data_IF_260817105648
#
_entry.id   IF_260817105648
#
_cell.length_a   1.000
_cell.length_b   1.000
_cell.length_c   1.000
_cell.angle_alpha   90.00
_cell.angle_beta   90.00
_cell.angle_gamma   90.00
#
_symmetry.space_group_name_H-M   'P 1'
#
loop_
_entity.id
_entity.type
_entity.pdbx_description
1 polymer ?
#
# COMPACT_ATOMS: atom_id res chain seq x y z
N UNK A 1 77.34 2.39 -32.90
CA UNK A 1 76.15 3.23 -32.46
C UNK A 1 75.17 1.80 -31.87
N UNK A 2 75.77 2.27 -29.85
CA UNK A 2 75.93 3.55 -29.69
C UNK A 2 75.01 4.71 -29.41
N UNK A 3 73.89 5.41 -28.16
CA UNK A 3 74.04 5.16 -26.89
C UNK A 3 72.74 5.31 -26.62
N UNK A 4 72.27 5.51 -25.55
CA UNK A 4 72.32 4.82 -23.87
C UNK A 4 71.49 4.99 -22.55
N UNK A 5 71.23 4.33 -22.05
CA UNK A 5 72.06 4.30 -20.44
C UNK A 5 71.52 4.79 -19.53
N UNK A 6 71.08 4.48 -18.69
CA UNK A 6 70.23 4.97 -17.21
C UNK A 6 68.98 5.41 -17.26
N UNK A 7 68.32 5.65 -15.75
CA UNK A 7 68.42 5.52 -14.73
C UNK A 7 67.97 7.06 -13.90
N UNK A 8 67.25 7.30 -12.70
CA UNK A 8 67.14 6.34 -11.31
C UNK A 8 65.93 6.74 -10.36
N UNK A 9 65.40 5.84 -9.28
CA UNK A 9 64.77 6.13 -8.38
C UNK A 9 65.14 7.27 -6.78
N UNK A 10 64.19 7.65 -5.93
CA UNK A 10 64.37 8.00 -4.76
C UNK A 10 64.64 9.03 -4.77
N UNK A 11 64.29 9.80 -3.13
CA UNK A 11 63.13 9.26 -2.28
C UNK A 11 62.98 10.79 -0.72
N UNK A 12 61.64 10.15 -0.49
CA UNK A 12 61.37 11.04 0.65
C UNK A 12 62.43 11.70 1.83
N UNK A 13 61.78 13.47 2.71
CA UNK A 13 62.08 13.15 3.57
C UNK A 13 61.21 14.39 4.35
N UNK A 14 60.19 14.24 5.38
CA UNK A 14 60.21 15.23 6.67
C UNK A 14 59.74 16.34 6.67
N UNK A 15 58.64 17.15 7.25
CA UNK A 15 58.83 18.91 7.39
C UNK A 15 59.79 18.93 8.66
N UNK A 16 59.28 20.03 9.18
CA UNK A 16 58.47 19.81 10.63
C UNK A 16 57.38 21.34 11.40
N UNK A 17 56.58 21.00 12.43
CA UNK A 17 56.50 21.65 13.20
C UNK A 17 55.01 22.54 13.20
N UNK A 18 54.25 22.41 13.96
CA UNK A 18 52.51 23.27 15.00
C UNK A 18 53.83 24.07 15.89
N UNK A 19 53.39 24.55 17.05
CA UNK A 19 52.14 25.00 17.64
C UNK A 19 51.08 26.16 17.80
N UNK A 20 49.96 26.48 18.18
CA UNK A 20 49.55 26.32 20.21
C UNK A 20 48.25 26.53 20.25
N UNK A 21 47.37 26.88 21.51
CA UNK A 21 45.87 26.02 21.42
C UNK A 21 44.97 27.42 21.54
N UNK A 22 44.27 27.04 21.41
CA UNK A 22 43.02 28.03 22.56
C UNK A 22 41.92 27.44 22.45
N UNK A 23 40.73 27.33 23.42
CA UNK A 23 40.00 27.12 24.36
C UNK A 23 38.02 27.30 24.03
N UNK A 24 37.11 27.09 23.85
CA UNK A 24 35.70 27.08 24.03
C UNK A 24 35.02 28.40 24.27
N UNK A 25 34.43 28.28 23.47
CA UNK A 25 33.49 28.93 24.32
C UNK A 25 31.89 28.67 23.38
N UNK A 26 30.93 28.27 23.77
CA UNK A 26 29.51 28.26 23.29
C UNK A 26 28.72 28.87 23.37
N UNK A 27 27.84 29.99 22.47
CA UNK A 27 26.57 30.99 22.86
C UNK A 27 25.44 30.30 22.37
N UNK A 28 24.51 30.44 22.82
CA UNK A 28 23.35 30.56 22.87
C UNK A 28 22.86 31.71 22.20
N UNK A 29 22.22 32.48 21.41
CA UNK A 29 21.50 33.31 20.81
C UNK A 29 19.48 33.22 20.99
N UNK A 30 18.92 32.81 21.88
CA UNK A 30 17.55 33.22 21.92
C UNK A 30 17.45 34.68 21.99
N UNK A 31 16.65 35.66 21.25
CA UNK A 31 16.00 36.66 21.20
C UNK A 31 14.46 36.63 21.71
N UNK A 32 14.13 37.93 21.86
CA UNK A 32 12.87 37.38 22.72
C UNK A 32 11.44 37.82 22.31
N UNK A 33 10.13 37.32 22.97
CA UNK A 33 8.87 37.61 22.72
C UNK A 33 8.90 38.73 23.22
N UNK A 34 7.76 39.29 22.32
CA UNK A 34 7.72 40.92 22.58
C UNK A 34 6.02 40.99 22.85
N UNK A 35 5.14 40.53 23.77
CA UNK A 35 3.53 40.64 24.34
C UNK A 35 3.15 42.14 24.23
N UNK A 36 2.47 42.87 23.09
CA UNK A 36 1.51 43.80 23.62
C UNK A 36 0.29 44.16 22.35
N UNK A 37 -0.83 43.29 22.43
CA UNK A 37 -2.04 44.40 21.49
C UNK A 37 -3.22 43.21 21.56
N UNK A 38 -3.56 43.74 22.82
CA UNK A 38 -5.15 43.16 23.42
C UNK A 38 -6.02 43.81 22.97
N UNK A 39 -7.21 43.11 22.36
CA UNK A 39 -8.84 43.56 21.93
C UNK A 39 -9.21 43.95 21.63
N UNK A 40 -10.46 43.62 20.35
CA UNK A 40 -11.35 43.79 19.62
C UNK A 40 -12.27 42.81 19.91
N UNK A 41 -14.04 43.20 19.58
CA UNK A 41 -14.78 42.14 20.87
C UNK A 41 -15.82 42.34 19.55
N UNK A 42 -16.61 41.24 19.43
CA UNK A 42 -17.88 40.41 19.27
C UNK A 42 -18.17 40.33 17.69
N UNK A 43 -18.38 39.38 16.92
CA UNK A 43 -19.51 38.96 17.13
C UNK A 43 -19.86 37.32 16.96
N UNK A 44 -21.14 36.96 17.36
CA UNK A 44 -21.45 35.89 18.06
C UNK A 44 -22.58 35.29 17.03
N UNK A 45 -22.37 33.99 15.99
CA UNK A 45 -23.19 32.68 15.90
C UNK A 45 -22.74 32.22 14.55
N UNK A 46 -22.95 30.69 14.73
CA UNK A 46 -24.08 30.00 15.15
C UNK A 46 -23.44 28.49 14.87
N UNK A 47 -23.47 27.68 16.09
CA UNK A 47 -23.89 26.25 16.37
C UNK A 47 -22.68 25.17 15.75
N UNK A 48 -21.90 24.72 16.18
CA UNK A 48 -22.50 23.59 17.34
C UNK A 48 -22.58 22.26 16.24
N UNK A 49 -21.65 21.06 15.61
CA UNK A 49 -21.59 19.73 15.53
C UNK A 49 -19.99 19.46 16.08
N UNK A 50 -19.62 17.87 16.61
CA UNK A 50 -20.47 16.97 17.58
C UNK A 50 -18.98 16.75 18.37
N UNK A 51 -19.53 16.35 19.55
CA UNK A 51 -18.69 15.88 20.70
C UNK A 51 -17.90 14.36 20.52
N UNK A 52 -17.83 13.88 19.25
CA UNK A 52 -17.84 12.40 18.90
C UNK A 52 -16.50 11.67 18.50
N UNK A 53 -15.55 12.65 18.81
CA UNK A 53 -13.77 12.73 17.80
C UNK A 53 -12.96 12.26 18.92
N UNK A 54 -13.48 12.06 20.56
CA UNK A 54 -12.26 12.23 21.36
C UNK A 54 -12.61 10.92 22.08
N UNK A 55 -13.62 9.79 22.20
CA UNK A 55 -13.46 8.49 22.25
C UNK A 55 -13.15 7.31 21.60
N UNK A 56 -13.14 7.50 20.38
CA UNK A 56 -12.73 6.43 19.70
C UNK A 56 -10.81 6.11 19.29
N UNK A 57 -10.81 6.60 20.39
CA UNK A 57 -8.83 6.46 20.74
C UNK A 57 -8.61 5.34 21.52
N UNK A 58 -9.27 4.41 22.50
CA UNK A 58 -9.10 3.87 22.93
C UNK A 58 -9.83 2.33 23.09
N UNK A 59 -9.76 1.95 21.87
CA UNK A 59 -10.49 0.87 21.74
C UNK A 59 -9.48 -0.26 20.89
N UNK A 60 -8.53 0.19 20.70
CA UNK A 60 -7.85 -0.92 19.43
C UNK A 60 -6.36 -1.45 20.12
N UNK A 61 -6.23 -1.65 21.34
CA UNK A 61 -5.05 -2.68 21.80
C UNK A 61 -5.15 -3.39 22.94
N UNK A 62 -4.44 -4.45 22.45
CA UNK A 62 -4.90 -5.66 24.32
C UNK A 62 -5.81 -6.88 24.20
N UNK A 63 -6.17 -7.49 23.28
CA UNK A 63 -6.29 -8.64 24.07
C UNK A 63 -5.82 -9.62 24.77
N UNK A 64 -5.45 -9.46 25.99
CA UNK A 64 -4.83 -10.47 27.40
C UNK A 64 -5.69 -10.38 28.63
N UNK A 65 -6.61 -11.22 28.27
CA UNK A 65 -7.19 -11.01 30.17
C UNK A 65 -6.49 -10.74 31.45
N UNK A 66 -5.16 -11.05 31.86
CA UNK A 66 -4.69 -10.75 32.59
C UNK A 66 -4.22 -9.28 33.41
N UNK A 67 -4.72 -8.26 32.63
CA UNK A 67 -3.83 -7.32 33.12
C UNK A 67 -5.08 -6.18 32.97
N UNK A 68 -5.89 -6.24 32.58
CA UNK A 68 -7.05 -5.39 32.85
C UNK A 68 -7.32 -4.26 34.05
N UNK A 69 -7.60 -4.66 35.06
CA UNK A 69 -7.23 -4.08 36.62
C UNK A 69 -6.19 -2.84 36.29
N UNK A 70 -4.87 -3.20 36.35
CA UNK A 70 -3.83 -2.20 35.82
C UNK A 70 -4.10 -0.96 35.22
N UNK A 71 -5.00 -1.02 33.99
CA UNK A 71 -5.22 -0.16 32.88
C UNK A 71 -6.14 0.88 33.58
N UNK A 72 -7.22 -0.16 34.20
CA UNK A 72 -8.11 0.73 34.84
C UNK A 72 -7.97 1.32 36.09
N UNK A 73 -6.94 1.30 36.70
CA UNK A 73 -6.20 2.24 37.65
C UNK A 73 -5.49 3.25 37.47
N UNK A 74 -4.89 2.74 36.22
CA UNK A 74 -3.90 4.03 35.52
C UNK A 74 -4.83 5.12 34.78
N UNK A 75 -5.96 4.92 34.26
CA UNK A 75 -6.95 5.70 33.67
C UNK A 75 -7.50 6.49 35.12
N UNK A 76 -7.72 5.96 36.14
CA UNK A 76 -8.74 6.49 36.75
C UNK A 76 -7.30 7.75 37.89
N UNK A 77 -6.17 7.12 38.26
CA UNK A 77 -5.05 8.14 38.60
C UNK A 77 -4.96 9.48 37.57
N UNK A 78 -4.95 8.83 36.01
CA UNK A 78 -5.18 10.04 35.35
C UNK A 78 -6.03 11.30 34.92
N UNK A 79 -7.34 10.48 34.97
CA UNK A 79 -8.48 11.49 35.49
C UNK A 79 -8.91 12.30 37.12
N UNK A 80 -8.00 11.68 37.62
CA UNK A 80 -8.15 12.54 39.03
C UNK A 80 -7.18 13.59 38.97
N UNK A 81 -5.88 13.34 38.12
CA UNK A 81 -4.66 14.79 37.86
C UNK A 81 -5.55 15.86 37.68
N UNK A 82 -6.49 15.75 36.03
CA UNK A 82 -7.37 16.75 35.78
C UNK A 82 -8.36 17.51 36.82
N UNK A 83 -8.09 18.60 37.19
CA UNK A 83 -8.46 19.75 38.00
C UNK A 83 -9.53 20.10 37.41
N UNK A 84 -10.52 19.65 37.44
CA UNK A 84 -12.03 20.13 36.85
C UNK A 84 -12.99 19.28 37.51
N UNK A 85 -13.13 20.75 38.39
CA UNK A 85 -14.28 21.05 39.53
C UNK A 85 -15.38 20.54 39.15
N UNK A 86 -16.82 19.88 40.18
CA UNK A 86 -17.43 19.29 39.62
C UNK A 86 -18.74 20.33 39.48
N UNK A 87 -19.73 19.99 38.72
CA UNK A 87 -21.06 21.04 38.71
C UNK A 87 -21.61 19.12 39.03
N UNK A 88 -23.17 19.43 39.64
CA UNK A 88 -23.92 18.02 40.33
C UNK A 88 -24.48 17.57 38.71
N UNK A 89 -24.62 16.17 38.84
CA UNK A 89 -25.38 14.85 38.21
C UNK A 89 -26.74 15.06 38.41
N UNK A 90 -27.24 14.20 37.45
CA UNK A 90 -28.64 13.90 37.22
C UNK A 90 -28.64 12.67 36.47
N UNK A 91 -29.75 11.97 37.22
CA UNK A 91 -29.72 10.35 37.23
C UNK A 91 -30.37 9.52 36.18
N UNK A 92 -29.58 8.33 35.73
CA UNK A 92 -29.61 8.10 34.54
C UNK A 92 -31.03 7.02 34.30
N UNK A 93 -31.00 7.36 32.47
CA UNK A 93 -32.21 6.03 31.84
C UNK A 93 -31.11 4.78 31.75
N UNK A 94 -31.55 3.56 31.67
CA UNK A 94 -30.98 2.55 31.34
C UNK A 94 -31.45 1.96 29.33
N UNK A 95 -30.64 1.62 29.30
CA UNK A 95 -30.88 1.11 27.85
C UNK A 95 -31.03 -0.76 27.92
N UNK A 96 -32.39 -1.16 27.71
CA UNK A 96 -31.91 -2.53 27.54
C UNK A 96 -32.07 -3.23 25.80
N UNK A 97 -31.06 -3.81 25.66
CA UNK A 97 -30.67 -4.64 24.53
C UNK A 97 -32.10 -5.58 24.44
N UNK A 98 -32.59 -5.65 23.13
CA UNK A 98 -33.35 -6.51 22.74
C UNK A 98 -33.83 -7.21 21.89
N UNK A 99 -33.45 -8.10 21.38
CA UNK A 99 -33.03 -8.86 20.45
C UNK A 99 -34.82 -9.50 19.52
N UNK A 100 -34.74 -8.64 18.37
CA UNK A 100 -36.06 -8.42 17.48
C UNK A 100 -35.59 -9.55 16.12
N UNK A 101 -36.20 -11.05 17.17
CA UNK A 101 -36.65 -12.14 16.01
C UNK A 101 -38.33 -11.38 15.30
N UNK A 102 -38.29 -11.47 13.93
CA UNK A 102 -39.72 -11.10 13.49
C UNK A 102 -40.31 -12.18 12.72
N UNK A 103 -41.27 -12.66 13.42
CA UNK A 103 -42.46 -13.04 12.51
C UNK A 103 -43.23 -12.42 12.09
N UNK A 104 -43.82 -12.32 10.92
CA UNK A 104 -44.99 -11.48 10.46
C UNK A 104 -46.38 -12.56 9.84
N UNK A 105 -47.48 -12.36 10.90
CA UNK A 105 -48.74 -12.93 10.26
C UNK A 105 -49.94 -12.18 10.55
N UNK A 106 -50.30 -11.47 9.46
CA UNK A 106 -51.78 -11.11 9.34
C UNK A 106 -52.62 -9.74 10.10
N UNK A 107 -53.58 -9.30 9.70
CA UNK A 107 -55.28 -9.08 9.93
C UNK A 107 -55.54 -8.12 10.38
N UNK A 108 -56.71 -7.71 9.92
CA UNK A 108 -57.83 -6.19 10.38
C UNK A 108 -57.57 -4.94 10.53
N UNK A 109 -58.79 -4.28 10.92
CA UNK A 109 -58.76 -3.12 9.68
C UNK A 109 -59.99 -2.36 10.56
N UNK A 110 -60.51 -0.88 9.76
CA UNK A 110 -61.84 -0.36 9.83
C UNK A 110 -61.76 0.48 10.56
N UNK A 111 -62.16 1.92 10.65
CA UNK A 111 -62.28 2.97 9.73
C UNK A 111 -62.71 4.74 10.30
N UNK A 112 -62.67 5.43 9.35
CA UNK A 112 -63.25 6.90 9.55
C UNK A 112 -62.48 7.94 10.21
N UNK A 113 -62.38 9.27 9.96
CA UNK A 113 -63.83 10.18 8.73
C UNK A 113 -62.95 11.13 8.60
N UNK A 114 -63.68 11.80 7.33
CA UNK A 114 -63.14 12.74 7.11
C UNK A 114 -63.80 14.26 6.94
N UNK A 115 -63.00 14.97 7.22
CA UNK A 115 -63.36 16.56 7.22
C UNK A 115 -62.92 17.70 5.82
N UNK A 116 -62.96 18.19 4.64
CA UNK A 116 -62.52 19.09 3.70
C UNK A 116 -62.64 20.78 4.19
N UNK A 117 -61.36 20.81 3.85
CA UNK A 117 -60.98 22.50 3.69
C UNK A 117 -60.63 23.28 1.88
N UNK A 118 -60.85 23.77 1.28
CA UNK A 118 -61.11 24.07 0.11
C UNK A 118 -59.80 25.12 -0.20
N UNK A 119 -58.78 24.77 -0.63
CA UNK A 119 -57.79 25.63 -1.46
C UNK A 119 -58.53 26.71 -2.46
N UNK A 120 -58.29 28.18 -3.05
CA UNK A 120 -58.60 28.36 -4.14
C UNK A 120 -58.24 28.16 -5.38
N UNK A 121 -58.21 27.72 -6.22
CA UNK A 121 -57.34 27.36 -7.92
C UNK A 121 -56.39 28.31 -8.23
N UNK A 122 -54.86 28.42 -8.46
CA UNK A 122 -54.25 29.16 -9.18
C UNK A 122 -52.98 29.14 -8.88
N UNK A 123 -52.29 27.86 -9.78
CA UNK A 123 -51.23 28.00 -10.40
C UNK A 123 -51.16 26.60 -11.30
N UNK A 124 -50.87 26.35 -12.32
CA UNK A 124 -50.66 24.95 -13.03
C UNK A 124 -48.85 25.16 -12.76
N UNK A 125 -48.82 23.39 -11.54
CA UNK A 125 -47.19 23.27 -11.52
C UNK A 125 -47.18 22.36 -13.30
N UNK A 126 -45.90 23.20 -13.54
CA UNK A 126 -44.91 22.72 -14.58
C UNK A 126 -44.74 20.87 -14.34
N UNK A 127 -44.02 20.24 -15.37
CA UNK A 127 -43.64 18.87 -15.17
C UNK A 127 -42.43 18.45 -14.49
N UNK A 128 -42.43 18.58 -13.35
CA UNK A 128 -41.18 18.16 -12.90
C UNK A 128 -40.52 16.66 -13.21
N UNK A 129 -39.84 17.10 -14.37
CA UNK A 129 -38.52 16.11 -14.47
C UNK A 129 -37.21 15.89 -13.58
N UNK A 130 -37.42 14.51 -12.99
CA UNK A 130 -36.40 14.70 -11.55
C UNK A 130 -36.31 13.34 -11.08
N UNK A 131 -37.00 12.35 -11.63
CA UNK A 131 -36.23 10.41 -10.37
C UNK A 131 -35.26 10.75 -11.23
N UNK A 132 -34.22 11.34 -10.51
CA UNK A 132 -32.89 10.89 -10.35
C UNK A 132 -32.89 9.23 -10.30
N UNK A 133 -31.84 7.98 -11.37
CA UNK A 133 -32.15 7.22 -10.99
C UNK A 133 -31.34 6.59 -9.43
N UNK A 134 -32.23 5.38 -8.79
CA UNK A 134 -31.61 5.38 -7.51
C UNK A 134 -30.02 4.91 -7.36
N UNK A 135 -28.97 5.59 -6.62
CA UNK A 135 -28.01 5.69 -6.52
C UNK A 135 -27.80 4.02 -5.91
N UNK A 136 -27.57 3.19 -7.10
CA UNK A 136 -27.36 1.99 -6.63
C UNK A 136 -26.19 1.68 -5.94
N UNK A 137 -26.16 1.47 -4.82
CA UNK A 137 -25.04 1.10 -4.02
C UNK A 137 -24.13 -0.10 -4.35
N UNK A 138 -22.74 0.34 -4.97
CA UNK A 138 -22.17 -1.31 -5.57
C UNK A 138 -21.98 -1.47 -3.93
N UNK A 139 -22.29 -3.00 -3.62
CA UNK A 139 -22.00 -3.21 -2.21
C UNK A 139 -20.27 -3.43 -2.46
N UNK A 140 -19.51 -2.71 -1.96
CA UNK A 140 -17.73 -2.61 -1.85
C UNK A 140 -17.38 -4.37 -1.46
N UNK A 141 -16.74 -4.82 -2.63
CA UNK A 141 -16.27 -6.55 -2.59
C UNK A 141 -14.83 -5.58 -1.47
N UNK A 142 -14.49 -5.91 -0.25
CA UNK A 142 -13.73 -6.39 0.34
C UNK A 142 -12.83 -7.62 -0.65
N UNK A 143 -11.81 -6.83 -1.11
CA UNK A 143 -11.32 -8.14 -1.75
C UNK A 143 -10.06 -8.67 -0.86
N UNK A 144 -10.30 -10.11 -0.40
CA UNK A 144 -9.21 -10.87 0.24
C UNK A 144 -7.87 -11.12 -0.22
N UNK A 145 -7.43 -10.49 -1.33
CA UNK A 145 -6.31 -10.90 -2.11
C UNK A 145 -6.06 -12.57 -2.52
N UNK A 146 -7.40 -13.06 -2.74
CA UNK A 146 -7.53 -14.35 -3.30
C UNK A 146 -6.81 -14.92 -5.09
N UNK A 147 -6.03 -14.82 -4.51
CA UNK A 147 -5.80 -15.04 -6.53
C UNK A 147 -6.28 -16.78 -6.83
N UNK A 148 -6.07 -16.90 -8.19
CA UNK A 148 -6.96 -18.18 -9.27
C UNK A 148 -6.30 -17.79 -10.15
N UNK A 149 -4.90 -19.33 -10.62
CA UNK A 149 -4.49 -19.31 -12.07
C UNK A 149 -5.63 -18.73 -13.00
N UNK A 150 -6.81 -19.03 -13.57
CA UNK A 150 -7.88 -18.79 -14.21
C UNK A 150 -8.32 -17.44 -14.53
N UNK A 151 -7.54 -16.49 -13.35
CA UNK A 151 -7.66 -14.83 -13.56
C UNK A 151 -7.01 -14.00 -13.06
N UNK A 152 -5.53 -14.67 -13.11
CA UNK A 152 -4.82 -13.98 -12.35
C UNK A 152 -3.37 -13.48 -13.55
N UNK A 153 -2.73 -12.56 -13.43
CA UNK A 153 -2.06 -12.24 -14.94
C UNK A 153 -0.37 -12.00 -14.10
N UNK A 154 0.68 -11.97 -14.35
CA UNK A 154 2.00 -11.88 -14.04
C UNK A 154 2.57 -10.39 -14.46
N UNK A 155 2.84 -9.70 -13.84
CA UNK A 155 3.39 -8.23 -14.34
C UNK A 155 4.92 -8.25 -14.35
N UNK A 156 5.85 -8.29 -14.92
CA UNK A 156 7.50 -7.66 -14.86
C UNK A 156 7.91 -6.94 -15.30
N UNK A 157 8.19 -5.73 -14.44
CA UNK A 157 8.38 -4.53 -14.51
C UNK A 157 9.54 -4.41 -15.01
N UNK A 158 10.64 -4.19 -16.38
CA UNK A 158 11.72 -3.43 -16.28
C UNK A 158 12.81 -3.54 -15.49
N UNK A 159 13.18 -5.46 -15.51
CA UNK A 159 14.48 -5.89 -14.78
C UNK A 159 15.68 -5.84 -15.79
N UNK A 160 15.95 -5.43 -16.22
CA UNK A 160 16.83 -4.43 -17.56
C UNK A 160 18.41 -4.21 -16.74
N UNK A 161 19.52 -5.05 -17.55
CA UNK A 161 21.26 -5.03 -17.29
C UNK A 161 21.44 -3.63 -16.54
N UNK A 162 21.42 -2.35 -17.16
CA UNK A 162 21.96 -1.15 -16.64
C UNK A 162 21.29 -0.94 -14.93
N UNK A 163 19.78 -1.63 -14.75
CA UNK A 163 19.91 -1.36 -13.72
C UNK A 163 20.73 -2.16 -12.16
N UNK A 164 21.29 -3.44 -12.57
CA UNK A 164 21.92 -4.53 -12.07
C UNK A 164 22.85 -3.40 -10.75
N UNK A 165 23.34 -2.80 -11.30
CA UNK A 165 24.81 -2.30 -10.59
C UNK A 165 24.02 -1.07 -9.09
N UNK A 166 22.90 -0.48 -9.56
CA UNK A 166 22.69 0.41 -8.49
C UNK A 166 21.32 0.11 -7.76
N UNK A 167 20.77 -0.82 -8.17
CA UNK A 167 19.47 -1.64 -7.06
C UNK A 167 19.49 -2.26 -5.97
N UNK A 168 19.60 -2.16 -4.76
CA UNK A 168 19.44 -3.10 -3.92
C UNK A 168 19.12 -4.19 -4.18
N UNK A 169 19.81 -5.16 -3.46
CA UNK A 169 19.58 -6.45 -3.59
C UNK A 169 19.00 -7.19 -5.02
N UNK A 170 20.03 -6.55 -5.81
CA UNK A 170 19.38 -7.17 -7.47
C UNK A 170 19.68 -8.77 -7.81
N UNK A 171 20.31 -9.30 -7.15
CA UNK A 171 20.61 -10.65 -7.23
C UNK A 171 19.69 -11.09 -6.60
N UNK A 172 19.40 -10.98 -5.69
CA UNK A 172 18.35 -11.86 -4.57
C UNK A 172 17.26 -11.71 -5.55
N UNK A 173 16.83 -10.33 -5.44
CA UNK A 173 15.11 -10.55 -6.46
C UNK A 173 14.72 -11.11 -7.56
N UNK A 174 16.06 -11.24 -8.36
CA UNK A 174 16.23 -11.57 -9.29
C UNK A 174 15.94 -13.13 -9.72
N UNK A 175 16.67 -13.67 -8.08
CA UNK A 175 16.58 -15.00 -8.32
C UNK A 175 15.10 -15.03 -7.97
N UNK A 176 14.23 -14.75 -6.96
CA UNK A 176 12.68 -14.51 -6.81
C UNK A 176 11.68 -14.71 -8.21
N UNK A 177 12.73 -13.55 -9.03
CA UNK A 177 11.88 -13.70 -10.15
C UNK A 177 11.70 -14.55 -11.00
N UNK A 178 12.65 -15.16 -11.18
CA UNK A 178 12.91 -15.98 -12.05
C UNK A 178 12.45 -17.76 -11.53
N UNK A 179 11.83 -17.70 -9.84
CA UNK A 179 11.17 -18.52 -9.29
C UNK A 179 10.05 -18.05 -10.07
N UNK A 180 9.32 -16.64 -9.49
CA UNK A 180 7.97 -16.44 -10.55
C UNK A 180 7.55 -16.39 -11.41
N UNK A 181 8.44 -16.21 -12.51
CA UNK A 181 7.91 -16.76 -14.07
C UNK A 181 8.34 -18.05 -14.79
N UNK A 182 9.35 -18.40 -13.67
CA UNK A 182 8.86 -20.19 -13.84
C UNK A 182 7.62 -20.96 -13.30
N UNK A 183 6.94 -20.47 -11.90
CA UNK A 183 6.14 -20.68 -11.37
C UNK A 183 4.36 -20.50 -12.69
N UNK A 184 5.26 -19.39 -13.24
CA UNK A 184 4.22 -19.30 -14.24
C UNK A 184 3.89 -19.54 -15.89
N UNK A 185 5.26 -20.08 -16.06
CA UNK A 185 5.10 -21.67 -17.15
C UNK A 185 4.17 -22.52 -16.78
N UNK A 186 4.82 -22.95 -14.88
CA UNK A 186 4.57 -24.56 -15.10
C UNK A 186 2.74 -24.02 -14.70
N UNK A 187 2.30 -23.37 -14.09
CA UNK A 187 0.66 -22.92 -13.93
C UNK A 187 -0.01 -22.40 -14.98
N UNK A 188 0.37 -22.10 -16.76
CA UNK A 188 0.19 -21.69 -17.51
C UNK A 188 -0.50 -19.89 -17.14
N UNK A 189 0.03 -19.53 -16.52
CA UNK A 189 -0.54 -18.26 -15.69
C UNK A 189 0.06 -16.75 -16.86
N UNK A 190 -0.47 -16.18 -17.55
CA UNK A 190 -0.07 -15.29 -18.70
C UNK A 190 1.10 -14.21 -17.95
N UNK A 191 2.34 -13.86 -18.84
CA UNK A 191 2.92 -13.14 -18.36
C UNK A 191 3.27 -12.03 -19.27
N UNK A 192 3.33 -10.91 -18.63
CA UNK A 192 3.66 -9.68 -19.21
C UNK A 192 5.16 -9.19 -18.54
N UNK A 193 5.71 -8.71 -19.52
CA UNK A 193 7.15 -7.85 -18.80
C UNK A 193 7.18 -6.71 -19.76
N UNK A 194 8.00 -5.54 -19.16
CA UNK A 194 8.43 -4.69 -19.86
C UNK A 194 9.39 -4.27 -19.64
N UNK A 195 10.21 -3.19 -21.09
CA UNK A 195 11.36 -2.34 -20.81
C UNK A 195 11.25 -0.70 -20.94
N UNK A 196 11.77 -0.25 -20.39
CA UNK A 196 12.04 1.20 -19.61
C UNK A 196 13.04 1.73 -20.94
N UNK A 197 12.96 2.21 -22.08
CA UNK A 197 13.77 2.86 -22.90
C UNK A 197 15.31 1.82 -22.98
N UNK A 198 14.79 0.75 -23.30
CA UNK A 198 15.81 -0.29 -23.56
C UNK A 198 17.37 0.30 -24.30
N UNK A 199 17.07 1.09 -25.20
CA UNK A 199 18.09 1.82 -25.84
C UNK A 199 19.51 2.37 -25.01
N UNK A 200 18.68 2.82 -23.59
CA UNK A 200 19.63 3.26 -22.89
C UNK A 200 19.69 3.08 -21.65
N UNK A 201 19.13 2.03 -21.37
CA UNK A 201 18.68 1.50 -20.14
C UNK A 201 19.46 -0.37 -20.19
N UNK A 202 19.73 -0.65 -21.46
CA UNK A 202 19.89 -2.35 -21.49
C UNK A 202 18.80 -3.31 -22.13
N UNK A 203 18.75 -4.15 -22.25
CA UNK A 203 17.97 -5.12 -22.67
C UNK A 203 17.29 -6.18 -20.99
N UNK A 204 15.96 -6.57 -21.03
CA UNK A 204 16.08 -7.40 -19.77
C UNK A 204 16.99 -8.59 -19.39
N UNK A 205 17.51 -8.91 -18.09
CA UNK A 205 18.66 -9.33 -17.78
C UNK A 205 18.30 -10.97 -18.32
N UNK A 206 19.39 -11.24 -19.07
CA UNK A 206 19.57 -12.86 -20.22
C UNK A 206 18.70 -13.98 -18.77
N UNK A 207 19.43 -14.04 -17.84
CA UNK A 207 19.19 -14.79 -16.70
C UNK A 207 17.55 -15.08 -16.30
N UNK A 208 16.66 -13.82 -16.63
CA UNK A 208 14.89 -13.85 -16.50
C UNK A 208 14.34 -14.34 -18.05
N UNK A 209 14.16 -15.60 -18.41
CA UNK A 209 13.54 -16.10 -19.63
C UNK A 209 12.17 -15.63 -19.67
N UNK A 210 11.43 -14.11 -19.87
CA UNK A 210 10.65 -13.68 -20.25
C UNK A 210 9.79 -13.87 -21.67
N UNK A 211 10.43 -14.35 -22.31
CA UNK A 211 10.37 -14.44 -23.72
C UNK A 211 9.70 -15.94 -24.06
N UNK A 212 9.58 -16.97 -23.38
CA UNK A 212 9.18 -18.34 -23.94
C UNK A 212 8.10 -18.85 -22.98
N UNK A 213 7.45 -19.91 -23.70
CA UNK A 213 6.36 -20.26 -22.82
C UNK A 213 4.95 -19.45 -23.14
N UNK A 214 4.46 -18.76 -21.72
CA UNK A 214 3.20 -18.46 -21.59
C UNK A 214 3.28 -16.69 -21.51
N UNK A 215 5.08 -16.59 -21.56
CA UNK A 215 4.64 -14.91 -22.27
C UNK A 215 4.12 -14.41 -23.24
N UNK A 216 3.30 -13.56 -23.48
CA UNK A 216 2.30 -12.59 -23.98
C UNK A 216 3.60 -11.35 -25.07
N UNK A 217 4.78 -11.41 -24.74
CA UNK A 217 5.84 -10.66 -24.82
C UNK A 217 6.54 -9.33 -23.84
N UNK A 218 7.59 -9.16 -24.67
CA UNK A 218 8.50 -8.23 -23.59
C UNK A 218 7.75 -6.73 -24.78
N UNK A 219 7.52 -5.53 -23.92
CA UNK A 219 6.99 -4.43 -24.29
C UNK A 219 8.00 -3.31 -24.52
N UNK A 220 8.55 -2.20 -25.34
CA UNK A 220 9.20 -1.18 -25.00
C UNK A 220 8.32 -0.10 -24.19
N UNK A 221 8.68 0.51 -23.75
CA UNK A 221 8.18 1.70 -22.85
C UNK A 221 9.24 3.18 -22.66
N UNK A 222 8.48 4.23 -22.65
CA UNK A 222 9.20 5.42 -22.14
C UNK A 222 8.60 6.17 -20.84
N UNK A 223 7.32 5.51 -20.71
CA UNK A 223 6.46 5.89 -19.02
C UNK A 223 6.84 5.09 -18.60
N UNK A 224 6.41 5.52 -17.26
CA UNK A 224 7.07 4.61 -16.13
C UNK A 224 5.80 3.71 -16.00
N UNK A 225 4.94 3.71 -15.71
CA UNK A 225 3.65 2.84 -15.64
C UNK A 225 3.99 1.94 -16.84
N UNK A 226 3.30 0.76 -16.36
CA UNK A 226 3.44 -0.72 -17.63
C UNK A 226 2.17 -0.71 -18.14
N UNK A 227 0.73 0.76 -17.69
CA UNK A 227 -0.08 0.55 -18.49
C UNK A 227 -0.17 1.28 -19.66
N UNK A 228 0.88 1.20 -20.78
CA UNK A 228 0.46 1.64 -22.06
C UNK A 228 0.08 0.49 -22.81
N UNK A 229 -0.76 1.65 -23.85
CA UNK A 229 -1.70 0.60 -24.78
C UNK A 229 -1.65 -1.11 -25.08
N UNK A 230 -0.24 -0.99 -25.75
CA UNK A 230 0.32 -2.65 -26.08
C UNK A 230 -0.06 -3.39 -24.57
N UNK A 231 0.63 -2.95 -23.61
CA UNK A 231 0.08 -3.98 -22.50
C UNK A 231 -1.45 -3.96 -21.89
N UNK A 232 -2.07 -2.51 -22.02
CA UNK A 232 -3.12 -3.06 -21.83
C UNK A 232 -4.46 -3.68 -22.84
N UNK A 233 -3.66 -3.83 -24.07
CA UNK A 233 -4.16 -4.97 -25.00
C UNK A 233 -4.14 -6.30 -24.72
N UNK A 234 -2.98 -6.41 -24.67
CA UNK A 234 -2.55 -8.14 -23.96
C UNK A 234 -3.31 -8.18 -22.20
N UNK A 235 -3.30 -7.19 -21.52
CA UNK A 235 -4.61 -7.67 -20.54
C UNK A 235 -5.70 -7.76 -20.46
N UNK A 236 -6.03 -7.18 -21.63
CA UNK A 236 -8.01 -6.81 -21.55
C UNK A 236 -8.22 -8.60 -22.27
N UNK A 237 -7.17 -9.48 -23.08
CA UNK A 237 -7.06 -10.80 -23.90
C UNK A 237 -7.06 -11.49 -22.91
N UNK A 238 -5.92 -11.47 -21.93
CA UNK A 238 -5.45 -12.59 -20.88
C UNK A 238 -6.44 -13.03 -20.19
N UNK A 239 -6.15 -14.30 -19.66
CA UNK A 239 -7.76 -14.71 -19.07
C UNK A 239 -8.92 -14.73 -19.68
N UNK A 240 -8.70 -14.97 -21.31
CA UNK A 240 -10.22 -14.99 -21.87
C UNK A 240 -10.83 -13.44 -22.05
N UNK A 241 -10.32 -12.76 -21.24
CA UNK A 241 -10.83 -10.89 -21.00
C UNK A 241 -11.45 -11.47 -19.45
N UNK A 242 -11.28 -12.38 -19.21
CA UNK A 242 -11.06 -12.36 -17.27
C UNK A 242 -10.62 -12.29 -16.36
N UNK A 243 -9.50 -11.82 -16.82
CA UNK A 243 -8.52 -11.38 -15.40
C UNK A 243 -8.93 -10.04 -14.90
N UNK A 244 -8.82 -10.44 -13.43
CA UNK A 244 -8.96 -9.73 -12.29
C UNK A 244 -7.71 -9.42 -11.35
N UNK A 245 -7.05 -10.81 -11.03
CA UNK A 245 -5.35 -9.99 -10.05
C UNK A 245 -4.34 -9.99 -10.62
N UNK A 246 -3.19 -8.89 -10.58
CA UNK A 246 -2.02 -8.99 -11.08
C UNK A 246 -1.27 -9.03 -10.09
N UNK A 247 -0.29 -9.85 -10.30
CA UNK A 247 1.24 -10.55 -9.44
C UNK A 247 1.96 -9.22 -10.43
N UNK A 248 2.28 -7.89 -9.19
CA UNK A 248 2.96 -7.78 -9.96
C UNK A 248 4.75 -7.49 -9.36
N UNK A 249 5.16 -7.42 -9.90
CA UNK A 249 7.37 -7.62 -9.48
C UNK A 249 7.90 -7.00 -10.46
N UNK A 250 9.38 -6.34 -10.08
CA UNK A 250 10.23 -5.55 -10.76
C UNK A 250 11.01 -4.44 -10.32
N UNK A 251 10.82 -3.22 -11.01
CA UNK A 251 11.94 -2.20 -10.47
C UNK A 251 10.95 -0.99 -11.34
N UNK A 252 11.61 0.17 -10.91
CA UNK A 252 11.68 0.27 -9.45
C UNK A 252 10.71 0.87 -8.55
N UNK A 253 10.40 0.48 -7.42
CA UNK A 253 9.42 0.18 -6.62
C UNK A 253 8.25 1.31 -6.64
N UNK A 254 9.43 2.04 -6.35
CA UNK A 254 8.83 3.52 -6.31
C UNK A 254 8.56 4.80 -7.27
N UNK A 255 8.70 3.97 -8.45
CA UNK A 255 8.72 4.47 -9.99
C UNK A 255 7.68 3.90 -10.80
N UNK A 256 8.42 2.77 -11.63
CA UNK A 256 7.65 2.05 -12.22
C UNK A 256 6.41 1.32 -11.72
N UNK A 257 6.85 0.59 -10.75
CA UNK A 257 5.58 -0.22 -10.08
C UNK A 257 4.61 0.49 -9.28
N UNK A 258 5.15 1.50 -8.88
CA UNK A 258 4.35 2.69 -8.09
C UNK A 258 3.09 3.21 -8.79
N UNK A 259 3.31 3.42 -10.21
CA UNK A 259 2.73 4.46 -11.23
C UNK A 259 1.56 3.18 -11.94
N UNK A 260 1.91 2.03 -11.60
CA UNK A 260 1.88 0.71 -12.67
C UNK A 260 0.01 0.62 -12.00
N UNK A 261 0.54 0.21 -10.08
CA UNK A 261 -0.20 -0.37 -9.33
C UNK A 261 -1.50 0.65 -9.10
N UNK A 262 -0.83 2.35 -9.38
CA UNK A 262 -2.22 2.70 -9.29
C UNK A 262 -2.74 2.81 -10.40
N UNK A 263 -2.32 2.69 -11.63
CA UNK A 263 -3.37 2.46 -12.74
C UNK A 263 -3.94 1.08 -12.91
N UNK A 264 -3.55 0.06 -12.46
CA UNK A 264 -3.83 -1.29 -11.90
C UNK A 264 -5.31 -1.02 -11.72
N UNK A 265 -5.24 -0.63 -10.07
CA UNK A 265 -6.20 -0.30 -9.15
C UNK A 265 -7.29 0.54 -9.62
N UNK A 266 -7.15 1.95 -10.03
CA UNK A 266 -7.86 2.53 -11.37
C UNK A 266 -8.80 2.20 -12.02
N UNK A 267 -8.10 0.74 -12.91
CA UNK A 267 -9.03 0.23 -13.96
C UNK A 267 -10.08 -1.07 -12.72
N UNK A 268 -9.64 -1.21 -11.85
CA UNK A 268 -10.52 -2.36 -10.97
C UNK A 268 -10.04 -3.65 -10.69
N UNK A 269 -8.41 -3.72 -10.96
CA UNK A 269 -7.72 -4.83 -10.32
C UNK A 269 -7.46 -4.96 -9.39
N UNK A 270 -6.96 -6.74 -8.53
CA UNK A 270 -6.49 -6.46 -7.37
C UNK A 270 -4.94 -6.78 -7.57
N UNK A 271 -4.08 -5.76 -6.96
CA UNK A 271 -2.70 -6.41 -7.14
C UNK A 271 -1.82 -6.50 -6.25
N UNK A 272 -1.39 -7.87 -6.19
CA UNK A 272 -0.27 -8.34 -5.72
C UNK A 272 1.01 -8.01 -5.65
N UNK A 273 1.94 -6.84 -4.96
CA UNK A 273 2.96 -6.75 -5.11
C UNK A 273 4.11 -7.23 -4.48
N UNK A 274 4.95 -8.32 -5.02
CA UNK A 274 5.91 -8.92 -4.47
C UNK A 274 7.36 -8.41 -4.34
N UNK A 275 7.40 -8.14 -3.05
CA UNK A 275 7.96 -7.12 -2.05
C UNK A 275 9.40 -7.69 -2.26
N UNK A 276 9.71 -9.31 -2.21
CA UNK A 276 11.38 -9.77 -2.06
C UNK A 276 10.98 -10.10 -3.72
N UNK A 277 10.52 -10.19 -4.43
CA UNK A 277 10.87 -10.06 -5.93
C UNK A 277 11.10 -8.16 -6.34
N UNK A 278 11.39 -7.46 -5.73
CA UNK A 278 10.68 -5.53 -5.93
C UNK A 278 11.64 -4.87 -5.19
N UNK A 279 12.47 -3.62 -5.97
CA UNK A 279 13.53 -2.89 -5.34
C UNK A 279 13.81 -1.72 -5.91
N UNK A 280 14.65 -1.18 -5.00
CA UNK A 280 14.44 0.69 -5.45
C UNK A 280 16.03 0.83 -5.10
N UNK A 281 16.66 1.86 -5.84
CA UNK A 281 18.19 2.38 -5.00
C UNK A 281 18.10 2.53 -4.14
N UNK A 282 17.52 3.02 -3.32
CA UNK A 282 17.01 3.60 -1.91
C UNK A 282 16.68 2.53 -0.94
N UNK A 283 16.89 1.56 0.47
CA UNK A 283 15.98 1.66 0.97
C UNK A 283 14.19 1.87 1.42
N UNK A 284 14.65 3.49 1.63
CA UNK A 284 14.10 4.39 1.94
C UNK A 284 12.98 4.66 1.15
N UNK A 285 13.02 4.64 -0.43
CA UNK A 285 12.08 4.42 -1.35
C UNK A 285 11.08 3.18 -1.43
N UNK A 286 12.01 2.11 -1.31
CA UNK A 286 11.45 0.71 -1.65
C UNK A 286 10.69 1.13 -0.43
N UNK A 287 10.77 0.93 0.88
CA UNK A 287 10.00 0.78 1.99
C UNK A 287 8.92 1.77 1.92
N UNK A 288 8.70 2.56 1.36
CA UNK A 288 8.40 3.77 1.67
C UNK A 288 6.89 4.14 0.66
N UNK A 289 7.77 3.41 -1.16
CA UNK A 289 6.85 2.92 -2.03
C UNK A 289 5.91 1.57 -0.91
N UNK A 290 6.14 0.95 -0.70
CA UNK A 290 5.23 -0.40 0.03
C UNK A 290 4.62 -0.18 0.83
N UNK A 291 4.50 1.20 1.77
CA UNK A 291 3.56 1.51 2.55
C UNK A 291 2.66 2.16 1.84
N UNK A 292 2.88 3.63 0.79
CA UNK A 292 1.97 3.88 -0.28
C UNK A 292 1.23 2.73 -0.89
N UNK A 293 1.76 1.82 -2.00
CA UNK A 293 0.72 0.65 -2.36
C UNK A 293 0.13 0.01 -1.35
N UNK A 294 0.32 -0.20 -0.13
CA UNK A 294 -0.13 -0.25 0.69
C UNK A 294 -2.08 0.33 0.98
N UNK A 295 -1.29 1.17 0.88
CA UNK A 295 -2.31 2.60 1.64
C UNK A 295 -3.66 2.53 0.25
N UNK A 296 -3.11 2.14 -1.03
CA UNK A 296 -3.86 2.39 -1.86
C UNK A 296 -4.57 1.22 -2.17
N UNK A 297 -4.82 0.05 -1.69
CA UNK A 297 -5.41 -1.18 -1.58
C UNK A 297 -4.88 -2.33 -2.78
N UNK A 298 -3.17 -2.42 -2.44
CA UNK A 298 -2.52 -3.27 -3.04
C UNK A 298 -1.68 -4.36 -1.70
N UNK A 299 -2.07 -5.75 -2.02
CA UNK A 299 -1.70 -6.73 -1.01
C UNK A 299 0.33 -6.75 -1.62
N UNK A 300 0.60 -6.12 -0.56
CA UNK A 300 2.12 -6.41 -0.17
C UNK A 300 2.37 -7.85 -0.09
N UNK A 301 3.33 -9.09 -0.71
CA UNK A 301 3.18 -9.88 -0.92
C UNK A 301 4.36 -11.05 -0.63
N UNK A 302 4.61 -11.90 -0.53
CA UNK A 302 6.10 -12.57 -0.80
C UNK A 302 5.75 -13.52 -2.02
N UNK A 303 6.74 -13.94 -2.60
CA UNK A 303 7.24 -15.29 -4.09
C UNK A 303 5.95 -16.48 -3.01
N UNK A 304 6.79 -16.88 -2.01
CA UNK A 304 5.99 -18.14 -1.51
C UNK A 304 4.69 -17.89 -0.87
N UNK A 305 4.28 -16.84 -0.80
CA UNK A 305 2.95 -16.29 -0.62
C UNK A 305 1.52 -16.51 -1.75
N UNK A 306 2.24 -16.21 -2.59
CA UNK A 306 1.66 -16.01 -4.02
C UNK A 306 1.52 -17.38 -4.55
N UNK A 307 2.43 -18.32 -3.96
CA UNK A 307 2.61 -19.67 -5.22
C UNK A 307 1.98 -20.42 -4.24
N UNK A 308 1.71 -20.52 -2.77
CA UNK A 308 0.92 -21.28 -1.75
C UNK A 308 -0.50 -20.66 -2.64
N UNK A 309 -0.92 -19.52 -2.17
CA UNK A 309 -2.11 -19.00 -3.23
C UNK A 309 -2.77 -19.83 -3.85
N UNK A 310 -2.30 -19.48 -5.05
CA UNK A 310 -2.55 -19.73 -6.60
C UNK A 310 -2.67 -21.57 -6.18
N UNK A 311 -2.03 -22.38 -5.72
CA UNK A 311 -1.96 -23.64 -5.96
C UNK A 311 -3.28 -24.31 -4.84
N UNK A 312 -3.22 -23.42 -3.56
CA UNK A 312 -4.62 -23.28 -2.39
C UNK A 312 -4.45 -24.85 -1.53
N UNK A 313 -3.87 -26.80 -2.00
CA UNK A 313 -3.63 -27.43 -1.93
C UNK A 313 -2.41 -27.90 -1.63
N UNK A 314 -1.69 -28.72 -1.04
CA UNK A 314 -0.76 -29.69 -1.01
C UNK A 314 -1.22 -31.13 -2.10
N UNK A 315 -2.32 -31.10 -2.16
CA UNK A 315 -2.97 -31.76 -2.91
C UNK A 315 -3.05 -31.62 -4.46
N UNK A 316 -2.84 -30.64 -4.62
CA UNK A 316 -3.03 -29.72 -6.03
C UNK A 316 -2.21 -30.73 -6.93
N UNK A 317 -1.93 -31.33 -8.51
CA UNK A 317 -1.18 -31.68 -9.09
C UNK A 317 0.02 -31.01 -8.96
N UNK A 318 0.01 -29.60 -9.41
CA UNK A 318 1.41 -29.10 -9.73
C UNK A 318 2.13 -28.71 -7.98
N UNK A 319 2.10 -29.26 -6.66
CA UNK A 319 2.06 -29.02 -5.73
C UNK A 319 3.41 -29.37 -5.74
N UNK A 320 4.11 -30.75 -5.84
CA UNK A 320 5.67 -30.82 -6.31
C UNK A 320 6.48 -30.32 -7.50
N UNK A 321 5.87 -29.47 -8.25
CA UNK A 321 7.08 -28.93 -9.12
C UNK A 321 7.06 -27.52 -8.49
N UNK A 322 5.85 -26.74 -7.90
CA UNK A 322 6.06 -25.09 -7.40
C UNK A 322 6.72 -25.43 -5.99
N UNK A 323 6.99 -26.50 -5.30
CA UNK A 323 7.29 -26.71 -3.93
C UNK A 323 8.96 -26.75 -3.87
N UNK A 324 9.58 -27.40 -5.19
CA UNK A 324 10.83 -26.96 -6.13
C UNK A 324 11.67 -25.58 -5.78
N UNK A 325 10.65 -24.69 -6.08
CA UNK A 325 11.10 -23.64 -6.44
C UNK A 325 11.17 -22.63 -5.10
N UNK A 326 10.69 -23.40 -3.65
CA UNK A 326 10.86 -23.31 -2.26
C UNK A 326 11.48 -23.80 -1.13
N UNK A 327 12.36 -24.63 -2.18
CA UNK A 327 13.51 -25.91 -1.12
C UNK A 327 14.40 -24.80 -0.69
N UNK A 328 14.96 -23.95 -1.53
CA UNK A 328 16.18 -23.28 -1.29
C UNK A 328 15.73 -21.86 -0.97
N UNK A 329 16.00 -21.34 0.66
CA UNK A 329 15.80 -20.28 0.53
C UNK A 329 16.68 -18.91 0.39
N UNK A 330 15.99 -18.35 -0.68
CA UNK A 330 16.31 -16.65 -0.86
C UNK A 330 17.38 -16.15 0.06
N UNK A 331 18.49 -15.78 -0.08
CA UNK A 331 19.32 -14.98 0.75
C UNK A 331 18.16 -13.65 0.73
N UNK A 332 17.86 -12.76 2.54
CA UNK A 332 17.37 -11.98 2.94
C UNK A 332 17.74 -10.55 1.90
N UNK A 333 16.91 -9.88 1.49
CA UNK A 333 16.41 -8.42 0.88
C UNK A 333 16.45 -7.57 1.91
N UNK A 334 16.64 -7.73 3.22
CA UNK A 334 16.44 -6.95 3.96
C UNK A 334 14.84 -6.07 4.50
N UNK A 335 13.89 -6.32 3.98
CA UNK A 335 12.73 -6.39 4.24
C UNK A 335 12.02 -6.25 6.12
N UNK A 336 13.37 -7.50 6.79
CA UNK A 336 13.40 -7.53 7.74
C UNK A 336 13.70 -6.66 8.37
N UNK A 337 13.99 -6.09 9.64
CA UNK A 337 15.10 -5.64 10.29
C UNK A 337 16.21 -6.64 11.05
N UNK A 338 16.95 -6.59 10.60
CA UNK A 338 18.10 -7.58 10.97
C UNK A 338 17.93 -7.57 13.07
N UNK A 339 17.21 -8.96 13.50
CA UNK A 339 17.73 -8.77 15.20
C UNK A 339 18.93 -9.06 15.42
N UNK A 340 18.90 -8.14 16.26
CA UNK A 340 20.15 -8.57 17.53
C UNK A 340 20.01 -9.90 17.88
N UNK A 341 20.73 -10.87 17.67
CA UNK A 341 20.94 -12.13 18.66
C UNK A 341 22.07 -12.09 19.69
#
# INVERSE_FOLDING_TARGET
MAEGVCGERKSMRCGPRLPRHLTFHARTNASPLTDRGRNQWFHLRRRRHSLSRFLTLAFAFCIDETHADTVIQRMASFISSLHVSPTPFSSPARIECRSAFATFDNTDAIPRESHSTTCPPGHSPSPTTGFSPAFKMIPQRFDLGMLDPSFTVFFCCDFQEKFAPAILHFKEILDVSKRLVEASKMLGIPLIATEQYPKGLGKTVTELDVSSGNALGVVEKTEFSMCVEPVLAQLKQACGGSAKSIVLFGIEAHVCVEQTAIDLKSLGYDVHVVADATSSRSQEDRMLAFQRLQQIGCFITTHENVLFKLIRSKDHPKFKEVQKLIIERVPSTGLVPASKM
#
